data_IF_309621993126
#
_entry.id   IF_309621993126
#
_cell.length_a   1.000
_cell.length_b   1.000
_cell.length_c   1.000
_cell.angle_alpha   90.00
_cell.angle_beta   90.00
_cell.angle_gamma   90.00
#
_symmetry.space_group_name_H-M   'P 1'
#
loop_
_entity.id
_entity.type
_entity.pdbx_description
1 polymer ?
#
# COMPACT_ATOMS: atom_id res chain seq x y z
N UNK A 1 -6.26 -11.11 0.10
CA UNK A 1 -4.58 -11.87 0.07
C UNK A 1 -3.73 -9.58 -0.81
N UNK A 2 -2.82 -9.79 -0.22
CA UNK A 2 -2.06 -9.23 -1.10
C UNK A 2 -1.52 -9.38 -2.75
N UNK A 3 -1.55 -8.78 -3.97
CA UNK A 3 -0.82 -8.62 -4.88
C UNK A 3 0.10 -7.85 -5.32
N UNK A 4 1.48 -9.01 -5.94
CA UNK A 4 2.53 -8.16 -6.23
C UNK A 4 2.46 -7.72 -7.47
N UNK A 5 2.35 -6.29 -7.72
CA UNK A 5 2.46 -5.33 -8.66
C UNK A 5 3.45 -4.78 -9.52
N UNK A 6 4.11 -4.86 -10.90
CA UNK A 6 4.93 -4.19 -11.84
C UNK A 6 4.47 -3.10 -12.16
N UNK A 7 5.50 -2.32 -12.95
CA UNK A 7 5.39 -1.18 -13.46
C UNK A 7 4.72 -1.42 -14.74
N UNK A 8 4.42 -2.44 -14.95
CA UNK A 8 3.49 -3.31 -16.57
C UNK A 8 2.80 -3.32 -15.65
N UNK A 9 2.08 -3.64 -14.77
CA UNK A 9 0.32 -4.11 -14.27
C UNK A 9 0.02 -2.68 -12.95
N UNK A 10 0.93 -1.96 -12.65
CA UNK A 10 0.39 -1.31 -11.43
C UNK A 10 -0.76 -0.16 -11.99
N UNK A 11 -0.83 0.02 -13.58
CA UNK A 11 -2.08 0.98 -13.84
C UNK A 11 -3.10 0.13 -13.94
N UNK A 12 -3.20 -1.27 -14.52
CA UNK A 12 -4.44 -1.66 -14.37
C UNK A 12 -4.74 -2.15 -12.78
N UNK A 13 -4.20 -2.65 -12.32
CA UNK A 13 -4.34 -3.08 -10.81
C UNK A 13 -4.57 -1.95 -9.81
N UNK A 14 -4.04 -0.54 -9.91
CA UNK A 14 -4.25 0.33 -9.66
C UNK A 14 -4.62 1.52 -9.76
N UNK A 15 -4.67 2.24 -10.44
CA UNK A 15 -5.23 3.16 -11.26
C UNK A 15 -6.53 3.39 -11.98
N UNK A 16 -6.61 2.12 -12.56
CA UNK A 16 -8.07 1.72 -13.49
C UNK A 16 -9.29 0.84 -11.98
N UNK A 17 -8.64 0.49 -10.93
CA UNK A 17 -9.36 0.10 -10.10
C UNK A 17 -10.78 1.13 -9.57
N UNK A 18 -11.71 0.15 -9.51
CA UNK A 18 -13.08 0.74 -8.89
C UNK A 18 -13.41 0.58 -7.76
N UNK A 19 -12.30 0.11 -6.99
CA UNK A 19 -12.07 0.03 -5.21
C UNK A 19 -11.12 0.83 -5.07
N UNK A 20 -10.97 1.34 -3.35
CA UNK A 20 -10.04 2.16 -3.21
C UNK A 20 -8.68 1.27 -3.05
N UNK A 21 -7.08 1.18 -3.33
CA UNK A 21 -6.24 0.36 -3.44
C UNK A 21 -5.23 1.01 -2.56
N UNK A 22 -4.43 0.13 -1.38
CA UNK A 22 -4.01 0.29 -0.39
C UNK A 22 -2.32 -0.31 -1.10
N UNK A 23 -1.41 0.90 -1.41
CA UNK A 23 -0.15 0.31 -1.96
C UNK A 23 1.34 0.32 -0.90
N UNK A 24 1.42 -0.86 -0.88
CA UNK A 24 2.70 -0.88 0.07
C UNK A 24 3.98 -1.16 -0.47
N UNK A 25 4.44 -0.01 -0.62
CA UNK A 25 6.41 -0.34 -0.56
C UNK A 25 6.99 -0.70 -0.05
N UNK A 26 7.70 -1.60 -0.11
CA UNK A 26 8.38 -2.32 0.82
C UNK A 26 10.09 -3.23 0.03
N UNK A 27 10.67 -3.68 0.92
CA UNK A 27 11.60 -4.64 0.68
C UNK A 27 12.09 -5.87 1.33
N UNK A 28 12.37 -6.86 0.61
CA UNK A 28 12.68 -8.29 1.41
C UNK A 28 13.60 -7.95 2.71
N UNK A 29 14.82 -7.09 2.61
CA UNK A 29 15.41 -6.57 4.12
C UNK A 29 15.25 -5.64 4.58
N UNK A 30 13.74 -5.35 4.37
CA UNK A 30 13.10 -4.31 5.86
C UNK A 30 12.42 -4.93 6.10
N UNK A 31 12.96 -5.27 7.86
CA UNK A 31 12.33 -5.33 8.92
C UNK A 31 10.92 -4.68 9.07
N UNK A 32 10.68 -3.63 9.39
CA UNK A 32 9.97 -2.98 9.90
C UNK A 32 8.43 -2.99 8.40
N UNK A 33 8.88 -3.77 7.34
CA UNK A 33 7.93 -3.59 5.83
C UNK A 33 7.39 -5.12 6.68
N UNK A 34 8.34 -6.29 7.12
CA UNK A 34 7.96 -7.50 7.52
C UNK A 34 6.65 -7.76 8.79
N UNK A 35 7.21 -6.36 9.60
CA UNK A 35 6.30 -6.12 10.92
C UNK A 35 5.28 -5.53 10.63
N UNK A 36 4.63 -4.96 9.44
CA UNK A 36 3.60 -4.30 9.32
C UNK A 36 2.73 -5.16 8.02
N UNK A 37 3.08 -6.10 7.48
CA UNK A 37 2.56 -6.89 6.28
C UNK A 37 1.62 -7.29 7.57
N UNK A 38 1.31 -8.24 8.91
CA UNK A 38 -0.14 -9.05 9.32
C UNK A 38 -0.96 -7.71 9.55
N UNK A 39 -0.45 -6.67 10.08
CA UNK A 39 -1.26 -5.36 9.99
C UNK A 39 -1.73 -5.06 8.86
N UNK A 40 -1.49 -4.73 7.79
CA UNK A 40 -2.02 -4.38 6.45
C UNK A 40 -3.10 -5.34 6.22
N UNK A 41 -3.28 -7.06 6.50
CA UNK A 41 -3.52 -7.66 5.86
C UNK A 41 -4.79 -8.12 7.20
N UNK A 42 -4.63 -8.03 8.09
CA UNK A 42 -5.92 -7.75 9.31
C UNK A 42 -6.73 -6.57 8.42
N UNK A 43 -6.24 -5.15 8.31
CA UNK A 43 -7.02 -4.11 7.96
C UNK A 43 -7.98 -4.75 6.51
N UNK A 44 -6.98 -5.42 5.55
CA UNK A 44 -7.66 -5.66 4.20
C UNK A 44 -9.01 -6.66 4.45
N UNK A 45 -9.19 -7.82 5.55
CA UNK A 45 -9.86 -8.23 6.37
C UNK A 45 -10.67 -8.17 6.46
N UNK A 46 -10.62 -6.91 7.48
CA UNK A 46 -12.04 -5.89 8.04
C UNK A 46 -12.17 -4.79 6.84
N UNK A 47 -12.23 -4.99 5.79
CA UNK A 47 -12.80 -4.32 4.66
C UNK A 47 -13.78 -4.90 2.95
N UNK A 48 -13.92 -6.17 3.83
CA UNK A 48 -13.70 -7.14 2.27
C UNK A 48 -15.04 -6.46 1.77
N UNK A 49 -14.22 -6.33 -0.15
CA UNK A 49 -14.86 -6.13 -1.04
C UNK A 49 -14.61 -4.61 -0.94
N UNK A 50 -14.07 -3.78 -0.43
CA UNK A 50 -14.04 -2.62 -0.16
C UNK A 50 -12.74 -1.90 -0.50
N UNK A 51 -11.80 -2.39 -0.19
CA UNK A 51 -10.18 -2.44 -0.04
C UNK A 51 -9.24 -3.80 -0.48
N UNK A 52 -8.64 -3.26 -1.74
CA UNK A 52 -7.56 -3.96 -2.20
C UNK A 52 -6.38 -3.28 -1.68
N UNK A 53 -5.21 -4.58 -1.88
CA UNK A 53 -4.25 -4.63 -1.15
C UNK A 53 -3.21 -4.63 -2.59
N UNK A 54 -1.79 -3.80 -2.56
CA UNK A 54 -1.22 -4.59 -3.56
C UNK A 54 0.05 -4.06 -2.90
N UNK A 55 1.63 -4.92 -3.15
CA UNK A 55 2.53 -4.74 -2.84
C UNK A 55 3.88 -4.03 -3.74
N UNK A 56 4.54 -3.06 -3.80
CA UNK A 56 5.30 -2.84 -4.69
C UNK A 56 7.02 -3.17 -4.59
N UNK A 57 7.63 -3.87 -4.83
CA UNK A 57 8.97 -4.15 -4.08
C UNK A 57 9.79 -3.12 -4.75
N UNK A 58 10.22 -2.36 -3.83
CA UNK A 58 11.08 -1.18 -4.26
C UNK A 58 12.67 -1.60 -5.09
N UNK A 59 13.27 -2.73 -4.70
CA UNK A 59 14.58 -3.15 -5.18
C UNK A 59 14.10 -3.69 -6.80
N UNK A 60 13.05 -3.96 -7.09
CA UNK A 60 12.62 -4.28 -8.51
C UNK A 60 12.18 -3.46 -9.69
N UNK A 61 11.32 -2.30 -8.71
CA UNK A 61 10.15 -1.69 -9.70
C UNK A 61 10.44 0.34 -8.62
N UNK A 62 11.73 0.49 -9.39
CA UNK A 62 12.20 1.63 -9.08
C UNK A 62 11.62 2.72 -10.37
N UNK A 63 10.75 2.53 -10.98
CA UNK A 63 9.80 3.81 -11.36
C UNK A 63 8.83 3.92 -10.71
N UNK A 64 7.99 3.18 -9.82
CA UNK A 64 6.94 3.12 -9.66
C UNK A 64 7.20 3.92 -8.05
N UNK A 65 8.76 3.60 -7.45
CA UNK A 65 9.12 4.14 -6.33
C UNK A 65 9.82 5.67 -6.78
N UNK A 66 10.40 6.13 -7.70
CA UNK A 66 10.37 7.26 -8.01
C UNK A 66 9.24 8.16 -8.46
N UNK A 67 8.28 7.52 -8.81
CA UNK A 67 7.14 8.07 -9.39
C UNK A 67 6.29 9.02 -7.89
N UNK A 68 6.40 8.20 -7.30
CA UNK A 68 5.57 8.33 -5.86
C UNK A 68 6.27 8.92 -5.12
N UNK A 69 7.57 9.50 -5.04
CA UNK A 69 8.05 9.97 -4.05
C UNK A 69 9.00 9.26 -2.74
N UNK A 70 8.70 7.98 -2.99
CA UNK A 70 8.62 7.17 -1.55
C UNK A 70 10.13 6.81 -0.74
N UNK A 71 11.11 7.70 -0.08
CA UNK A 71 11.68 7.53 0.17
C UNK A 71 12.54 6.73 1.68
N UNK A 72 11.53 6.05 2.26
CA UNK A 72 11.30 5.49 2.89
C UNK A 72 10.60 4.50 3.05
N UNK A 73 10.59 3.19 3.66
CA UNK A 73 10.03 1.54 3.33
C UNK A 73 9.68 1.63 5.08
N UNK A 74 8.87 0.78 5.41
CA UNK A 74 7.24 0.79 4.38
C UNK A 74 6.41 2.08 4.33
N UNK A 75 6.19 2.52 3.03
CA UNK A 75 5.32 3.63 2.93
C UNK A 75 4.21 2.66 2.18
N UNK A 76 2.68 3.51 3.11
CA UNK A 76 1.57 2.70 2.28
C UNK A 76 1.20 3.84 1.57
N UNK A 77 0.47 3.69 0.26
CA UNK A 77 -0.05 4.88 -0.02
C UNK A 77 -1.84 4.66 -0.23
N UNK A 78 -3.08 4.97 0.06
CA UNK A 78 -3.90 4.67 -0.56
C UNK A 78 -4.48 5.60 -1.78
N UNK A 79 -4.63 4.88 -2.60
CA UNK A 79 -5.37 5.54 -3.97
C UNK A 79 -7.25 5.36 -4.25
N UNK A 80 -7.46 6.20 -4.40
CA UNK A 80 -8.86 6.64 -4.80
C UNK A 80 -8.99 6.86 -6.56
N UNK A 81 -9.48 6.49 -7.29
CA UNK A 81 -9.88 6.74 -8.47
C UNK A 81 -8.77 7.01 -9.28
N UNK A 82 -7.54 6.31 -9.00
CA UNK A 82 -6.29 6.28 -9.97
C UNK A 82 -6.00 7.48 -8.89
N UNK A 83 -5.72 7.81 -8.06
CA UNK A 83 -4.81 9.07 -7.22
C UNK A 83 -4.82 8.97 -6.11
N UNK A 84 -3.24 9.22 -5.53
CA UNK A 84 -3.32 9.24 -4.20
C UNK A 84 -4.04 10.22 -3.42
N UNK A 85 -4.48 9.56 -2.58
CA UNK A 85 -5.52 10.23 -1.39
C UNK A 85 -5.14 10.29 -0.01
N UNK A 86 -4.03 9.27 0.27
CA UNK A 86 -3.76 9.21 1.55
C UNK A 86 -2.57 9.15 2.08
N UNK A 87 -1.34 8.60 2.67
CA UNK A 87 -0.45 7.89 2.76
C UNK A 87 0.33 8.07 4.19
N UNK A 88 0.65 6.72 4.98
CA UNK A 88 1.85 6.41 5.66
C UNK A 88 2.85 5.74 5.87
N UNK A 89 3.67 6.30 6.54
CA UNK A 89 5.25 5.84 6.33
C UNK A 89 5.40 5.38 7.98
N UNK A 90 6.17 3.98 7.81
CA UNK A 90 6.57 3.64 8.92
C UNK A 90 5.65 2.06 9.36
N UNK A 91 6.38 1.69 9.92
CA UNK A 91 5.27 0.53 10.69
C UNK A 91 4.70 1.00 11.85
N UNK A 92 3.68 1.84 11.65
CA UNK A 92 2.90 2.54 12.77
C UNK A 92 1.78 0.86 13.42
N UNK A 93 1.40 1.67 14.39
CA UNK A 93 0.00 0.45 15.12
C UNK A 93 -0.92 0.52 14.07
N UNK A 94 -2.08 -0.79 14.00
CA UNK A 94 -2.76 -0.58 13.30
C UNK A 94 -4.26 0.63 13.40
N UNK A 95 -4.18 1.00 14.17
CA UNK A 95 -5.50 2.39 14.27
C UNK A 95 -4.58 3.45 14.12
N UNK A 96 -3.71 3.59 14.22
CA UNK A 96 -2.82 4.73 13.83
C UNK A 96 -2.80 4.44 12.33
N UNK A 97 -2.65 3.72 11.59
CA UNK A 97 -2.59 3.43 9.84
C UNK A 97 -4.39 4.11 9.55
N UNK A 98 -4.71 3.18 10.37
CA UNK A 98 -6.24 3.16 9.95
C UNK A 98 -6.89 4.83 9.88
N UNK A 99 -6.53 5.38 10.71
CA UNK A 99 -6.65 6.71 11.09
C UNK A 99 -6.30 7.84 9.91
N UNK A 100 -4.70 7.40 9.37
CA UNK A 100 -4.02 8.27 8.65
C UNK A 100 -4.76 8.48 7.11
N UNK A 101 -5.74 6.63 6.84
CA UNK A 101 -6.09 6.52 6.02
C UNK A 101 -7.52 6.77 6.02
N UNK A 102 -8.05 7.02 7.38
CA UNK A 102 -9.29 7.18 6.95
C UNK A 102 -10.28 6.09 6.78
N UNK A 103 -9.90 4.76 7.12
CA UNK A 103 -10.32 3.54 7.18
C UNK A 103 -11.11 3.45 8.45
N UNK A 104 -10.93 4.23 9.01
CA UNK A 104 -12.25 4.25 10.23
C UNK A 104 -13.42 4.14 10.36
N UNK A 105 -14.32 3.81 10.74
CA UNK A 105 -15.52 3.53 10.95
C UNK A 105 -16.34 4.50 10.96
#
# INVERSE_FOLDING_TARGET
>A
MATAVRSDTFDLEVLQSDIPVLVDFWAEWCGPCHAVAPVLDRILEEHPGELKLVKVNIDEEHELQQRYGVQSIPTMILFKNGEPAAAVVGAQPKGAIERSLGLTA
#
